data_IF_299901573388
#
_entry.id   IF_299901573388
#
_cell.length_a   1.000
_cell.length_b   1.000
_cell.length_c   1.000
_cell.angle_alpha   90.00
_cell.angle_beta   90.00
_cell.angle_gamma   90.00
#
_symmetry.space_group_name_H-M   'P 1'
#
loop_
_entity.id
_entity.type
_entity.pdbx_description
1 polymer ?
#
# COMPACT_ATOMS: atom_id res chain seq x y z
N UNK A 1 40.58 -21.31 -68.51
CA UNK A 1 39.82 -21.52 -67.54
C UNK A 1 38.39 -22.03 -67.50
N UNK A 2 37.44 -23.70 -66.71
CA UNK A 2 36.80 -24.05 -67.21
C UNK A 2 35.45 -23.39 -66.74
N UNK A 3 34.12 -22.84 -67.67
CA UNK A 3 33.22 -22.71 -67.58
C UNK A 3 32.58 -23.16 -66.44
N UNK A 4 32.45 -24.26 -66.39
CA UNK A 4 31.79 -24.92 -64.90
C UNK A 4 32.93 -24.37 -63.82
N UNK A 5 34.06 -24.30 -63.87
CA UNK A 5 34.98 -23.57 -62.60
C UNK A 5 34.45 -22.60 -61.76
N UNK A 6 34.13 -21.17 -62.51
CA UNK A 6 33.70 -19.96 -62.74
C UNK A 6 32.63 -19.99 -62.07
N UNK A 7 31.43 -20.69 -62.60
CA UNK A 7 29.94 -21.11 -62.22
C UNK A 7 29.83 -21.30 -60.75
N UNK A 8 31.00 -22.35 -60.37
CA UNK A 8 30.88 -22.85 -59.08
C UNK A 8 31.72 -21.92 -58.32
N UNK A 9 32.52 -21.13 -58.49
CA UNK A 9 33.10 -20.37 -57.67
C UNK A 9 32.27 -19.03 -57.67
N UNK A 10 31.22 -18.60 -58.42
CA UNK A 10 30.21 -17.73 -58.67
C UNK A 10 29.22 -17.71 -57.62
N UNK A 11 28.57 -19.39 -57.84
CA UNK A 11 27.66 -20.17 -57.16
C UNK A 11 28.35 -19.85 -55.33
N UNK A 12 29.44 -20.48 -55.34
CA UNK A 12 30.09 -20.49 -54.05
C UNK A 12 30.65 -18.57 -52.87
N UNK A 13 30.54 -17.88 -53.85
CA UNK A 13 30.46 -16.46 -53.53
C UNK A 13 29.44 -16.12 -53.25
N UNK A 14 28.13 -16.07 -53.97
CA UNK A 14 26.92 -15.64 -53.45
C UNK A 14 26.14 -16.71 -52.51
N UNK A 15 26.83 -17.57 -51.85
CA UNK A 15 26.09 -18.38 -50.61
C UNK A 15 27.33 -17.80 -49.63
N UNK A 16 28.07 -17.52 -49.67
CA UNK A 16 29.02 -16.46 -48.41
C UNK A 16 28.57 -15.12 -48.26
N UNK A 17 27.02 -14.71 -49.27
CA UNK A 17 27.19 -13.28 -48.43
C UNK A 17 25.04 -13.24 -47.85
N UNK A 18 25.30 -14.58 -47.85
CA UNK A 18 23.69 -14.84 -46.90
C UNK A 18 23.81 -15.09 -45.45
N UNK A 19 25.16 -14.64 -44.75
CA UNK A 19 24.93 -14.58 -43.41
C UNK A 19 24.60 -13.77 -42.57
N UNK A 20 24.34 -12.45 -42.73
CA UNK A 20 23.53 -11.10 -42.61
C UNK A 20 22.63 -11.23 -42.59
N UNK A 21 21.57 -11.83 -43.29
CA UNK A 21 19.72 -11.82 -43.08
C UNK A 21 19.68 -12.67 -42.07
N UNK A 22 20.32 -13.27 -41.44
CA UNK A 22 19.38 -14.11 -40.32
C UNK A 22 20.52 -13.67 -39.25
N UNK A 23 21.39 -12.69 -38.94
CA UNK A 23 21.67 -11.82 -37.77
C UNK A 23 20.36 -10.72 -37.59
N UNK A 24 18.67 -11.79 -37.81
CA UNK A 24 17.42 -10.78 -37.02
C UNK A 24 18.07 -10.46 -35.39
N UNK A 25 18.18 -9.53 -35.79
CA UNK A 25 18.64 -8.59 -34.19
C UNK A 25 16.77 -9.01 -33.97
N UNK A 26 16.30 -9.90 -32.77
CA UNK A 26 15.06 -10.10 -32.07
C UNK A 26 15.00 -8.18 -31.59
N UNK A 27 14.66 -6.58 -31.99
CA UNK A 27 14.48 -5.84 -31.30
C UNK A 27 12.88 -6.03 -30.83
N UNK A 28 12.62 -7.17 -30.46
CA UNK A 28 11.24 -7.11 -29.66
C UNK A 28 11.04 -6.18 -28.21
N UNK A 29 12.49 -6.27 -27.42
CA UNK A 29 12.53 -5.84 -26.21
C UNK A 29 13.16 -4.64 -26.64
N UNK A 30 12.89 -3.28 -25.67
CA UNK A 30 13.65 -2.28 -26.10
C UNK A 30 15.02 -2.49 -25.25
N UNK A 31 15.89 -1.96 -25.83
CA UNK A 31 17.44 -1.54 -24.87
C UNK A 31 17.11 -0.81 -23.68
N UNK A 32 18.25 -1.13 -22.46
CA UNK A 32 18.12 -0.36 -21.67
C UNK A 32 18.38 1.70 -21.51
N UNK A 33 19.22 1.81 -22.98
CA UNK A 33 19.38 2.92 -23.35
C UNK A 33 18.07 3.47 -24.15
N UNK A 34 16.86 2.77 -24.51
CA UNK A 34 15.57 3.24 -25.39
C UNK A 34 14.90 3.40 -24.37
N UNK A 35 14.50 2.56 -23.11
CA UNK A 35 13.48 3.09 -21.97
C UNK A 35 13.90 4.39 -20.82
N UNK A 36 15.14 4.93 -21.77
CA UNK A 36 15.35 6.89 -21.12
C UNK A 36 15.46 7.53 -21.49
N UNK A 37 15.64 7.50 -23.49
CA UNK A 37 15.53 8.17 -24.40
C UNK A 37 14.28 8.85 -24.30
N UNK A 38 12.89 8.42 -24.20
CA UNK A 38 11.71 8.92 -24.17
C UNK A 38 11.07 9.10 -22.94
N UNK A 39 10.82 10.48 -22.93
CA UNK A 39 9.72 10.63 -21.71
C UNK A 39 8.84 9.80 -21.36
N UNK A 40 7.79 9.05 -21.97
CA UNK A 40 6.55 8.51 -21.55
C UNK A 40 7.53 7.00 -21.09
N UNK A 41 7.88 6.78 -21.66
CA UNK A 41 9.23 5.06 -21.11
C UNK A 41 9.80 5.93 -20.00
N UNK A 42 10.78 6.51 -19.70
CA UNK A 42 11.23 7.20 -18.22
C UNK A 42 9.98 7.33 -17.22
N UNK A 43 8.46 7.61 -16.86
CA UNK A 43 7.80 8.34 -16.99
C UNK A 43 7.03 6.47 -16.71
N UNK A 44 6.77 5.57 -17.70
CA UNK A 44 6.50 4.63 -17.48
C UNK A 44 7.05 3.44 -16.48
N UNK A 45 8.44 3.81 -16.49
CA UNK A 45 9.32 3.02 -15.31
C UNK A 45 8.88 3.48 -14.07
N UNK A 46 8.83 4.80 -13.38
CA UNK A 46 8.22 5.14 -12.47
C UNK A 46 7.64 5.03 -11.90
N UNK A 47 6.12 4.52 -13.06
CA UNK A 47 5.09 4.50 -12.44
C UNK A 47 5.17 2.66 -12.16
N UNK A 48 6.00 1.71 -12.69
CA UNK A 48 6.64 0.75 -12.49
C UNK A 48 6.77 0.49 -11.02
N UNK A 49 7.69 1.30 -10.65
CA UNK A 49 8.23 1.59 -8.91
C UNK A 49 6.58 1.67 -8.27
N UNK A 50 5.88 2.83 -8.82
CA UNK A 50 4.60 2.85 -7.62
C UNK A 50 4.04 1.98 -7.39
N UNK A 51 3.90 0.91 -8.73
CA UNK A 51 2.79 -0.13 -8.98
C UNK A 51 3.10 -1.66 -7.72
N UNK A 52 4.39 -1.15 -7.03
CA UNK A 52 4.77 -2.16 -5.78
C UNK A 52 4.29 -1.60 -4.65
N UNK A 53 3.74 -0.41 -4.46
CA UNK A 53 2.80 -0.12 -3.24
C UNK A 53 1.69 -1.01 -3.00
N UNK A 54 1.57 -1.01 -1.87
CA UNK A 54 0.88 -2.49 -0.91
C UNK A 54 -0.89 -1.58 -0.84
N UNK A 55 -1.73 -2.82 -1.64
CA UNK A 55 -3.38 -2.20 -1.27
C UNK A 55 -3.36 -3.72 -0.11
N UNK A 56 -4.75 -4.30 0.55
CA UNK A 56 -5.11 -5.28 1.29
C UNK A 56 -6.52 -5.17 1.11
N UNK A 57 -6.98 -5.19 -0.48
CA UNK A 57 -8.19 -5.75 -0.88
C UNK A 57 -8.20 -7.29 -0.85
N UNK A 58 -8.20 -7.82 0.05
CA UNK A 58 -8.36 -9.30 0.13
C UNK A 58 -7.41 -10.07 -0.61
N UNK A 59 -5.91 -9.13 -0.30
CA UNK A 59 -4.49 -10.25 -0.97
C UNK A 59 -3.93 -11.10 -0.05
N UNK A 60 -4.59 -12.23 0.72
CA UNK A 60 -4.47 -13.04 1.52
C UNK A 60 -5.57 -13.65 1.32
N UNK A 61 -5.48 -14.37 0.34
CA UNK A 61 -6.62 -15.60 -0.34
C UNK A 61 -8.10 -15.48 -0.43
N UNK A 62 -8.21 -13.91 -0.60
CA UNK A 62 -9.62 -13.25 0.17
C UNK A 62 -9.59 -12.76 1.20
N UNK A 63 -8.91 -13.20 2.14
CA UNK A 63 -8.38 -12.13 3.62
C UNK A 63 -7.76 -11.11 3.65
N UNK A 64 -8.60 -10.10 3.98
CA UNK A 64 -7.64 -8.54 4.44
C UNK A 64 -6.43 -9.20 5.46
N UNK A 65 -5.23 -8.86 5.94
CA UNK A 65 -4.68 -8.58 6.99
C UNK A 65 -5.08 -8.71 8.63
N UNK A 66 -6.00 -7.88 8.99
CA UNK A 66 -6.84 -7.95 9.62
C UNK A 66 -6.98 -8.77 10.51
N UNK A 67 -7.26 -10.15 9.46
CA UNK A 67 -7.78 -11.20 10.30
C UNK A 67 -6.77 -12.41 10.46
N UNK A 68 -4.89 -11.93 10.58
CA UNK A 68 -3.97 -12.26 11.28
C UNK A 68 -3.89 -12.00 12.82
N UNK A 69 -4.83 -10.95 13.09
CA UNK A 69 -4.67 -10.22 14.55
C UNK A 69 -6.06 -10.61 15.29
N UNK A 70 -5.81 -10.17 16.42
CA UNK A 70 -7.58 -10.31 16.97
C UNK A 70 -8.18 -9.65 16.27
N UNK A 71 -8.27 -8.62 16.05
CA UNK A 71 -9.50 -8.34 15.25
C UNK A 71 -10.39 -7.88 13.61
N UNK A 72 -9.86 -9.40 13.42
CA UNK A 72 -10.90 -10.50 12.83
C UNK A 72 -10.58 -11.39 12.18
N UNK A 73 -11.67 -11.88 12.01
CA UNK A 73 -11.18 -13.60 11.52
C UNK A 73 -12.17 -14.03 9.85
N UNK A 74 -11.32 -15.13 9.28
CA UNK A 74 -11.90 -15.19 7.63
C UNK A 74 -12.73 -16.43 7.91
N UNK A 75 -13.97 -15.98 6.98
CA UNK A 75 -15.32 -16.57 6.99
C UNK A 75 -14.79 -18.20 6.46
N UNK A 76 -14.36 -18.40 6.17
CA UNK A 76 -13.91 -19.34 4.95
C UNK A 76 -12.34 -20.12 5.34
N UNK A 77 -12.39 -21.32 5.26
CA UNK A 77 -11.09 -21.90 5.65
C UNK A 77 -9.92 -22.17 4.30
N UNK A 78 -10.05 -21.41 3.33
CA UNK A 78 -9.38 -21.50 2.06
C UNK A 78 -8.40 -20.64 2.10
N UNK A 79 -8.65 -19.49 2.98
CA UNK A 79 -7.14 -18.66 3.01
C UNK A 79 -5.58 -18.85 3.55
N UNK A 80 -5.12 -19.00 3.21
CA UNK A 80 -3.54 -18.76 3.80
C UNK A 80 -3.87 -18.33 5.37
N UNK A 81 -4.52 -17.04 5.57
CA UNK A 81 -4.28 -16.35 7.14
C UNK A 81 -4.62 -17.17 8.14
N UNK A 82 -5.26 -17.89 7.91
CA UNK A 82 -5.65 -19.40 9.14
C UNK A 82 -4.51 -19.55 9.60
N UNK A 83 -3.16 -19.65 9.08
CA UNK A 83 -1.72 -20.23 9.50
C UNK A 83 -1.26 -19.09 10.42
N UNK A 84 -1.73 -17.85 10.70
CA UNK A 84 -1.80 -16.95 11.88
C UNK A 84 -2.54 -17.52 12.96
N UNK A 85 -3.31 -17.84 13.00
CA UNK A 85 -4.53 -18.41 13.97
C UNK A 85 -4.48 -19.40 14.44
N UNK A 86 -3.96 -20.28 14.35
CA UNK A 86 -3.63 -21.39 14.19
C UNK A 86 -2.16 -22.17 14.59
N UNK A 87 -1.14 -20.93 14.17
CA UNK A 87 0.22 -20.93 14.91
C UNK A 87 0.74 -21.87 13.83
N UNK A 88 0.28 -22.48 12.73
CA UNK A 88 1.30 -23.05 11.50
C UNK A 88 2.04 -22.53 10.58
N UNK A 89 2.53 -21.55 10.78
CA UNK A 89 3.38 -20.64 10.30
C UNK A 89 5.04 -20.98 11.00
N UNK A 90 5.98 -20.83 10.06
CA UNK A 90 7.46 -21.00 10.64
C UNK A 90 8.06 -19.56 9.60
N UNK A 91 9.35 -19.65 9.90
CA UNK A 91 10.26 -19.63 8.84
C UNK A 91 10.37 -19.95 7.54
N UNK A 92 10.46 -20.84 7.28
CA UNK A 92 10.34 -21.68 6.44
C UNK A 92 9.26 -21.66 5.36
N UNK A 93 7.88 -21.44 6.66
CA UNK A 93 6.44 -21.76 5.84
C UNK A 93 5.97 -20.06 5.89
N UNK A 94 6.56 -19.22 5.49
CA UNK A 94 6.02 -17.87 5.67
C UNK A 94 4.62 -17.94 4.81
N UNK A 95 4.14 -16.69 5.07
CA UNK A 95 2.45 -16.30 4.63
C UNK A 95 2.51 -14.79 4.13
N UNK A 96 3.42 -14.13 4.28
CA UNK A 96 3.35 -12.51 4.05
C UNK A 96 5.09 -12.44 3.34
N UNK A 97 5.29 -13.29 2.45
CA UNK A 97 6.58 -12.97 2.22
C UNK A 97 6.89 -11.65 0.95
N UNK A 98 7.16 -11.23 1.20
CA UNK A 98 7.40 -10.09 0.24
C UNK A 98 8.66 -9.33 0.37
N UNK A 99 9.78 -10.51 0.36
CA UNK A 99 11.43 -10.00 0.35
C UNK A 99 11.21 -10.04 -1.48
N UNK A 100 11.05 -10.85 -2.32
CA UNK A 100 11.35 -10.86 -3.89
C UNK A 100 10.63 -9.49 -4.40
N UNK A 101 9.59 -8.88 -4.16
CA UNK A 101 9.09 -8.09 -4.35
C UNK A 101 9.12 -6.73 -4.03
N UNK A 102 9.69 -6.26 -2.65
CA UNK A 102 9.93 -5.45 -2.50
C UNK A 102 11.87 -5.14 -3.09
N UNK A 103 12.53 -6.07 -3.08
CA UNK A 103 13.82 -6.43 -3.83
C UNK A 103 13.64 -5.98 -5.43
N UNK A 104 12.63 -6.17 -5.86
CA UNK A 104 12.37 -5.86 -7.36
C UNK A 104 12.14 -4.09 -7.41
N UNK A 105 11.27 -4.22 -6.59
CA UNK A 105 10.93 -2.52 -6.48
C UNK A 105 11.90 -1.67 -6.10
N UNK A 106 12.59 -2.07 -5.66
CA UNK A 106 14.30 -1.38 -5.02
C UNK A 106 14.89 -1.25 -6.19
N UNK A 107 15.19 -2.58 -6.65
CA UNK A 107 15.74 -2.45 -7.94
C UNK A 107 16.05 -1.89 -9.38
N UNK A 108 14.28 -1.57 -9.31
CA UNK A 108 13.29 -1.12 -10.29
C UNK A 108 13.79 0.83 -10.24
N UNK A 109 13.61 1.46 -8.69
CA UNK A 109 13.77 2.76 -8.44
C UNK A 109 15.45 2.92 -8.59
N UNK A 110 16.67 2.03 -8.15
CA UNK A 110 17.63 2.16 -8.69
C UNK A 110 17.67 2.44 -9.92
N UNK A 111 17.25 1.40 -10.70
CA UNK A 111 17.52 1.47 -12.55
C UNK A 111 17.22 2.76 -12.58
N UNK A 112 16.03 3.45 -12.13
CA UNK A 112 15.11 4.94 -12.42
C UNK A 112 16.31 5.87 -12.20
N UNK A 113 17.03 6.01 -11.23
CA UNK A 113 17.82 7.03 -10.82
C UNK A 113 18.75 6.51 -11.22
N UNK A 114 19.66 5.88 -11.67
CA UNK A 114 20.78 5.51 -12.29
C UNK A 114 20.95 6.02 -13.66
N UNK A 115 19.55 5.92 -14.33
CA UNK A 115 19.56 6.70 -16.01
C UNK A 115 18.32 7.80 -15.92
N UNK A 116 18.18 8.64 -14.97
CA UNK A 116 17.69 9.56 -14.87
C UNK A 116 18.52 10.74 -15.49
N UNK A 117 17.79 11.40 -16.45
CA UNK A 117 18.07 12.43 -16.94
C UNK A 117 17.31 13.27 -16.92
N UNK A 118 18.24 14.61 -16.94
CA UNK A 118 17.32 16.24 -16.42
C UNK A 118 16.30 16.58 -17.28
N UNK A 119 16.06 16.78 -18.25
CA UNK A 119 15.35 16.63 -19.30
C UNK A 119 14.91 15.87 -20.82
N UNK A 120 14.01 16.37 -21.79
CA UNK A 120 13.97 15.44 -22.88
C UNK A 120 13.98 16.54 -24.20
N UNK A 121 15.04 16.70 -24.34
CA UNK A 121 14.95 17.59 -25.77
C UNK A 121 14.54 17.12 -26.66
N UNK A 122 14.19 15.83 -27.25
CA UNK A 122 13.65 15.46 -28.39
C UNK A 122 12.08 15.35 -28.33
N UNK A 123 11.31 15.77 -27.27
CA UNK A 123 10.30 16.05 -27.38
C UNK A 123 10.19 18.20 -26.85
N UNK A 124 10.71 18.72 -27.26
CA UNK A 124 10.71 20.26 -27.01
C UNK A 124 9.65 20.89 -27.69
N UNK A 125 9.21 20.25 -29.32
CA UNK A 125 8.37 20.51 -29.98
C UNK A 125 6.82 20.09 -29.71
N UNK A 126 6.63 19.64 -28.28
CA UNK A 126 5.49 19.38 -28.05
C UNK A 126 5.38 20.95 -27.25
N UNK A 127 3.93 21.11 -27.01
CA UNK A 127 3.55 21.88 -26.79
C UNK A 127 2.69 22.10 -25.48
N UNK A 128 3.04 20.94 -24.65
CA UNK A 128 3.09 20.63 -23.12
C UNK A 128 3.85 20.32 -22.61
N UNK A 129 5.60 20.38 -23.08
CA UNK A 129 6.50 20.26 -22.96
C UNK A 129 7.42 20.63 -21.82
N UNK A 130 6.98 22.19 -21.75
CA UNK A 130 7.04 23.06 -20.10
C UNK A 130 6.19 22.40 -18.96
N UNK A 131 5.27 22.00 -19.33
CA UNK A 131 4.21 20.99 -18.10
C UNK A 131 4.74 20.03 -17.73
N UNK A 132 5.19 19.09 -18.71
CA UNK A 132 5.69 18.09 -18.29
C UNK A 132 7.24 17.96 -17.68
N UNK A 133 8.00 19.20 -18.07
CA UNK A 133 9.00 19.05 -17.46
C UNK A 133 9.25 19.46 -15.83
N UNK A 134 8.18 20.54 -15.55
CA UNK A 134 7.75 20.80 -14.68
C UNK A 134 7.29 19.44 -13.52
N UNK A 135 6.69 18.16 -13.95
CA UNK A 135 6.47 17.07 -13.29
C UNK A 135 7.88 16.02 -13.03
N UNK A 136 8.48 15.93 -14.48
CA UNK A 136 9.32 15.64 -14.28
C UNK A 136 10.26 15.19 -13.17
N UNK A 137 10.42 16.94 -12.87
CA UNK A 137 11.70 16.95 -12.04
C UNK A 137 11.56 16.13 -10.90
N UNK A 138 10.43 15.98 -10.07
CA UNK A 138 9.96 15.43 -8.93
C UNK A 138 10.30 14.11 -9.14
N UNK A 139 10.61 13.80 -9.87
CA UNK A 139 10.46 11.55 -10.02
C UNK A 139 11.60 11.11 -9.67
N UNK A 140 12.71 11.42 -9.34
CA UNK A 140 13.82 11.15 -8.86
C UNK A 140 13.82 10.90 -7.32
N UNK A 141 13.10 12.37 -6.98
CA UNK A 141 12.57 12.49 -5.40
C UNK A 141 11.63 11.32 -5.16
N UNK A 142 10.36 10.99 -5.38
CA UNK A 142 9.83 10.04 -5.76
C UNK A 142 10.34 8.77 -5.90
N UNK A 143 11.32 8.77 -6.85
CA UNK A 143 11.82 7.33 -7.08
C UNK A 143 12.13 7.01 -5.76
N UNK A 144 13.22 7.90 -4.64
CA UNK A 144 14.21 8.23 -3.40
C UNK A 144 12.90 7.79 -2.12
N UNK A 145 11.75 8.23 -2.69
CA UNK A 145 10.77 7.88 -1.26
C UNK A 145 10.35 6.17 -1.29
N UNK A 146 9.86 5.94 -2.94
CA UNK A 146 9.79 4.78 -3.01
C UNK A 146 10.48 3.38 -2.30
N UNK A 147 11.76 4.22 -2.90
CA UNK A 147 12.89 3.19 -2.47
C UNK A 147 13.39 3.33 -0.83
N UNK A 148 12.83 4.08 -0.08
CA UNK A 148 13.24 4.20 1.65
C UNK A 148 11.58 3.94 1.90
N UNK A 149 10.30 3.76 1.42
CA UNK A 149 9.09 3.23 2.15
C UNK A 149 9.46 1.68 1.73
N UNK A 150 9.92 1.17 0.44
CA UNK A 150 10.41 -0.46 0.74
C UNK A 150 11.08 -1.12 1.34
N UNK A 151 12.18 -0.34 1.72
CA UNK A 151 13.19 -0.60 3.09
C UNK A 151 12.69 -0.84 4.33
N UNK A 152 11.63 0.11 4.23
CA UNK A 152 10.73 0.33 5.41
C UNK A 152 9.75 -1.01 5.71
N UNK A 153 9.23 -1.02 4.77
CA UNK A 153 8.44 -2.08 4.18
C UNK A 153 9.09 -3.85 4.76
N UNK A 154 11.05 -3.67 3.84
CA UNK A 154 11.22 -5.35 4.42
C UNK A 154 11.95 -5.21 5.91
N UNK A 155 12.70 -3.76 6.11
CA UNK A 155 13.31 -3.71 7.91
C UNK A 155 11.79 -3.95 9.13
N UNK A 156 10.74 -3.73 9.07
CA UNK A 156 9.71 -4.18 9.86
C UNK A 156 9.03 -5.54 9.61
N UNK A 157 9.73 -6.37 8.74
CA UNK A 157 9.17 -8.05 8.11
C UNK A 157 10.65 -8.67 8.81
N UNK A 158 11.79 -8.47 8.48
CA UNK A 158 12.95 -8.98 8.23
C UNK A 158 13.74 -8.21 9.55
N UNK A 159 13.74 -7.06 9.83
CA UNK A 159 14.60 -6.34 10.69
C UNK A 159 15.83 -6.22 9.68
N UNK A 160 16.96 -6.92 10.08
CA UNK A 160 18.36 -6.88 9.54
C UNK A 160 18.00 -7.07 7.53
N UNK A 161 18.32 -6.19 7.02
CA UNK A 161 17.97 -6.30 5.34
C UNK A 161 19.18 -6.08 4.73
N UNK A 162 19.83 -6.14 3.32
CA UNK A 162 21.13 -6.03 2.34
C UNK A 162 20.49 -4.68 2.25
N UNK A 163 21.60 -3.29 1.94
CA UNK A 163 20.93 -2.31 1.90
C UNK A 163 21.79 -1.74 0.49
N UNK A 164 20.86 -2.11 -0.33
CA UNK A 164 21.27 -1.89 -1.51
C UNK A 164 20.75 -1.05 -2.35
N UNK A 165 21.75 0.32 -2.73
CA UNK A 165 21.08 1.77 -3.37
C UNK A 165 21.80 1.68 -5.02
N UNK A 166 21.98 1.08 -5.43
CA UNK A 166 22.49 0.48 -7.05
C UNK A 166 21.88 -0.37 -7.54
N UNK A 167 22.39 -0.45 -9.16
CA UNK A 167 21.73 -1.63 -9.95
C UNK A 167 23.02 -2.66 -9.62
N UNK A 168 22.63 -3.75 -9.06
CA UNK A 168 23.66 -4.81 -9.23
C UNK A 168 24.12 -6.03 -9.85
N UNK A 169 25.05 -6.75 -10.05
CA UNK A 169 24.84 -7.72 -10.92
C UNK A 169 24.94 -9.25 -10.23
N UNK A 170 24.07 -10.26 -10.72
CA UNK A 170 23.61 -11.37 -10.28
C UNK A 170 24.27 -11.82 -9.04
N UNK A 171 25.55 -11.98 -9.40
CA UNK A 171 26.54 -11.96 -8.59
C UNK A 171 26.99 -11.23 -7.06
N UNK A 172 27.17 -10.26 -7.76
CA UNK A 172 27.12 -8.93 -6.63
C UNK A 172 26.03 -9.19 -5.66
N UNK A 173 24.83 -9.10 -6.13
CA UNK A 173 23.69 -9.04 -5.21
C UNK A 173 23.67 -10.23 -4.64
N UNK A 174 23.97 -11.66 -4.96
CA UNK A 174 23.48 -12.87 -3.58
C UNK A 174 25.10 -12.57 -2.82
N UNK A 175 26.07 -11.73 -2.89
CA UNK A 175 26.77 -11.27 -1.63
C UNK A 175 26.41 -10.51 -0.82
N UNK A 176 25.58 -9.78 -0.84
CA UNK A 176 25.66 -8.07 0.31
C UNK A 176 25.25 -8.93 0.94
N UNK A 177 25.85 -8.76 2.06
CA UNK A 177 25.48 -9.00 3.67
C UNK A 177 24.29 -7.89 4.26
N UNK A 178 24.13 -8.50 5.11
CA UNK A 178 22.50 -7.77 5.66
C UNK A 178 22.77 -6.44 6.86
N UNK A 179 22.86 -5.15 6.41
CA UNK A 179 22.71 -4.82 6.93
C UNK A 179 21.81 -4.03 8.91
N UNK A 180 22.50 -3.73 9.68
CA UNK A 180 21.73 -3.23 11.08
C UNK A 180 20.74 -3.09 10.77
N UNK A 181 19.54 -3.58 11.31
CA UNK A 181 18.17 -2.64 11.37
C UNK A 181 18.90 -0.88 11.73
N UNK A 182 19.40 -0.80 12.11
CA UNK A 182 19.58 0.62 12.35
C UNK A 182 20.15 1.76 11.51
N UNK A 183 20.72 0.90 10.66
CA UNK A 183 21.32 0.93 9.59
C UNK A 183 20.49 1.59 8.61
N UNK A 184 19.27 0.90 8.39
CA UNK A 184 18.40 0.74 7.22
C UNK A 184 17.23 1.78 7.70
N UNK A 185 17.15 1.71 9.35
CA UNK A 185 15.97 3.31 9.77
C UNK A 185 16.99 4.76 9.09
N UNK A 186 18.08 4.76 9.59
CA UNK A 186 18.98 5.54 9.38
C UNK A 186 19.11 6.25 7.87
N UNK A 187 19.45 5.38 7.14
CA UNK A 187 19.40 5.15 5.38
C UNK A 187 17.63 5.78 5.29
N UNK A 188 16.80 5.39 5.65
CA UNK A 188 15.22 5.42 5.19
C UNK A 188 15.22 7.18 5.90
N UNK A 189 15.61 7.57 7.21
CA UNK A 189 15.65 8.59 7.92
C UNK A 189 16.25 9.99 6.87
N UNK A 190 17.58 9.60 6.53
CA UNK A 190 18.33 10.51 5.57
C UNK A 190 17.20 10.77 4.10
N UNK A 191 16.93 9.37 3.56
CA UNK A 191 16.13 10.11 2.59
C UNK A 191 14.95 10.75 2.70
N UNK A 192 14.63 10.73 3.31
CA UNK A 192 13.70 11.70 3.98
C UNK A 192 13.85 12.90 4.00
N UNK A 193 14.79 13.20 4.80
CA UNK A 193 15.51 14.36 5.39
C UNK A 193 15.78 15.11 3.75
N UNK A 194 16.31 14.47 2.69
CA UNK A 194 17.06 15.42 1.89
C UNK A 194 16.29 15.51 0.95
N UNK A 195 15.16 14.68 0.88
CA UNK A 195 13.75 15.23 -0.38
C UNK A 195 12.91 15.39 0.06
N UNK A 196 12.80 15.98 1.61
CA UNK A 196 11.33 16.50 1.80
C UNK A 196 11.12 18.03 0.92
N UNK A 197 12.05 18.83 1.34
CA UNK A 197 11.78 20.16 0.71
C UNK A 197 12.22 20.25 -0.61
N UNK A 198 12.34 18.86 -1.77
CA UNK A 198 12.50 19.07 -3.12
C UNK A 198 11.34 18.62 -4.19
N UNK A 199 9.86 18.31 -3.27
CA UNK A 199 8.31 17.79 -3.35
C UNK A 199 7.78 18.93 -3.18
N UNK A 200 6.71 19.13 -4.07
CA UNK A 200 5.54 19.88 -3.83
C UNK A 200 4.78 19.41 -2.49
N UNK A 201 3.99 20.38 -2.32
CA UNK A 201 3.53 20.37 -0.93
C UNK A 201 1.52 19.47 -1.10
N UNK A 202 1.42 19.77 -2.85
CA UNK A 202 0.23 19.29 -3.30
C UNK A 202 0.63 19.33 -4.55
N UNK A 203 0.42 18.52 -6.06
CA UNK A 203 0.44 18.17 -7.22
C UNK A 203 -1.06 18.93 -7.38
N UNK A 204 -2.01 19.44 -6.77
CA UNK A 204 -3.18 20.24 -7.45
C UNK A 204 -2.42 21.78 -8.06
N UNK A 205 -1.55 22.00 -6.99
CA UNK A 205 -0.60 23.21 -7.33
C UNK A 205 1.13 23.08 -8.69
N UNK A 206 0.57 21.66 -8.72
CA UNK A 206 1.79 21.95 -9.93
C UNK A 206 0.94 21.16 -11.56
N UNK A 207 1.27 22.22 -12.74
CA UNK A 207 0.76 22.31 -13.81
C UNK A 207 0.25 20.19 -14.34
N UNK A 208 -0.31 19.62 -14.83
CA UNK A 208 -0.99 18.67 -15.15
C UNK A 208 -1.68 18.21 -13.97
N UNK A 209 -1.59 17.95 -12.76
CA UNK A 209 -2.60 17.83 -11.67
C UNK A 209 -2.50 16.53 -11.54
N UNK A 210 -1.38 15.67 -12.30
CA UNK A 210 -1.75 14.47 -11.45
C UNK A 210 -1.69 13.74 -9.82
N UNK A 211 -2.45 14.24 -9.17
CA UNK A 211 -2.72 14.06 -7.79
C UNK A 211 -2.26 12.26 -7.24
N UNK A 212 -2.46 11.92 -6.26
CA UNK A 212 -2.00 10.84 -5.33
C UNK A 212 -0.44 10.24 -5.47
N UNK A 213 0.56 11.26 -6.17
CA UNK A 213 1.83 10.81 -6.00
C UNK A 213 2.76 11.47 -4.50
N UNK A 214 3.83 11.39 -4.74
CA UNK A 214 4.88 11.47 -3.31
C UNK A 214 4.48 13.06 -3.11
N UNK A 215 4.31 13.48 -2.19
CA UNK A 215 4.13 14.40 -1.63
C UNK A 215 4.66 14.84 -0.40
N UNK A 216 5.22 15.90 -0.14
CA UNK A 216 6.20 16.75 1.16
C UNK A 216 5.76 15.97 2.32
N UNK A 217 3.77 15.92 2.98
CA UNK A 217 2.75 15.23 3.66
C UNK A 217 3.63 13.83 3.50
N UNK A 218 3.42 12.93 2.41
CA UNK A 218 4.00 11.22 2.40
C UNK A 218 5.42 11.54 3.34
N UNK A 219 6.14 12.22 2.81
CA UNK A 219 7.89 12.16 3.19
C UNK A 219 7.68 12.05 4.64
N UNK A 220 7.19 12.97 5.20
CA UNK A 220 6.38 13.44 6.67
C UNK A 220 6.42 12.37 7.37
N UNK A 221 5.27 11.49 6.62
CA UNK A 221 4.44 10.90 7.34
C UNK A 221 5.24 9.81 7.68
N UNK A 222 6.29 8.86 6.59
CA UNK A 222 6.90 8.07 6.23
C UNK A 222 7.84 8.48 6.90
N UNK A 223 8.83 9.08 7.76
CA UNK A 223 9.76 9.14 8.85
C UNK A 223 8.44 9.28 9.89
N UNK A 224 7.75 10.05 9.98
CA UNK A 224 7.00 9.72 11.46
C UNK A 224 7.01 8.39 11.95
N UNK A 225 6.50 7.52 11.25
CA UNK A 225 6.09 6.27 11.18
C UNK A 225 7.26 5.37 11.30
N UNK A 226 8.38 5.60 10.61
CA UNK A 226 9.69 4.90 10.65
C UNK A 226 10.34 4.91 12.03
N UNK A 227 10.38 6.19 12.33
CA UNK A 227 11.28 6.60 13.77
C UNK A 227 10.51 6.05 14.91
N UNK A 228 8.82 5.52 14.74
CA UNK A 228 8.56 5.23 15.87
C UNK A 228 8.16 3.78 15.67
N UNK A 229 8.51 3.41 15.02
CA UNK A 229 8.93 1.49 15.00
C UNK A 229 10.37 1.07 15.44
N UNK A 230 11.28 2.13 15.18
CA UNK A 230 12.42 2.09 15.52
C UNK A 230 12.37 2.64 17.36
N UNK A 231 11.25 3.07 17.61
CA UNK A 231 11.25 3.62 18.85
C UNK A 231 10.66 2.47 19.75
N UNK A 232 10.06 1.37 19.30
CA UNK A 232 9.42 0.25 20.09
C UNK A 232 10.12 -1.01 20.60
N UNK A 233 9.61 -1.57 22.05
CA UNK A 233 10.51 -1.85 22.50
C UNK A 233 11.35 -3.33 21.91
N UNK A 234 10.61 -3.92 21.00
CA UNK A 234 11.42 -4.92 19.93
C UNK A 234 12.77 -4.10 19.30
N UNK A 235 12.85 -3.12 18.93
CA UNK A 235 13.41 -2.58 18.32
C UNK A 235 14.77 -1.37 19.03
N UNK A 236 14.27 -0.83 19.72
CA UNK A 236 15.09 0.66 20.74
C UNK A 236 15.97 0.24 21.22
N UNK A 237 16.01 -1.15 22.10
CA UNK A 237 17.21 -1.80 22.79
C UNK A 237 17.17 -0.51 24.33
N UNK A 238 18.57 -0.23 24.49
CA UNK A 238 19.20 0.55 25.23
C UNK A 238 18.89 2.22 25.18
N UNK A 239 18.30 2.68 23.99
CA UNK A 239 18.25 4.08 23.83
C UNK A 239 16.45 3.86 23.37
N UNK A 240 15.92 3.44 24.26
CA UNK A 240 14.31 4.16 23.86
C UNK A 240 14.12 5.15 24.04
N UNK A 241 14.50 6.10 25.50
CA UNK A 241 13.94 7.43 25.34
C UNK A 241 14.56 8.05 24.32
N UNK A 242 15.59 8.34 23.72
CA UNK A 242 15.93 8.96 22.63
C UNK A 242 15.38 8.58 21.09
N UNK A 243 14.84 7.63 21.27
CA UNK A 243 14.08 6.99 20.15
C UNK A 243 12.68 7.63 20.01
N UNK A 244 12.11 7.54 21.39
CA UNK A 244 10.98 8.27 21.46
C UNK A 244 10.52 9.19 21.03
N UNK A 245 11.78 10.07 21.72
CA UNK A 245 11.88 11.72 21.44
C UNK A 245 12.01 12.00 19.90
N UNK A 246 13.04 11.00 19.10
CA UNK A 246 12.74 11.67 17.85
C UNK A 246 11.62 11.28 16.75
N UNK A 247 10.97 10.27 17.38
CA UNK A 247 9.53 10.00 16.64
C UNK A 247 8.44 10.81 16.99
N UNK A 248 8.32 11.34 18.23
CA UNK A 248 7.57 12.51 18.51
C UNK A 248 7.98 13.71 17.87
N UNK A 249 9.43 13.85 17.75
CA UNK A 249 9.42 15.53 17.15
C UNK A 249 9.29 14.91 15.60
N UNK A 250 9.62 13.89 14.65
CA UNK A 250 9.21 13.47 12.97
C UNK A 250 7.42 13.67 13.29
N UNK A 251 6.64 13.15 13.94
CA UNK A 251 5.25 13.28 14.40
C UNK A 251 5.02 15.16 14.64
N UNK A 252 5.49 15.82 15.17
CA UNK A 252 5.38 16.91 15.50
C UNK A 252 5.34 17.76 14.40
N UNK A 253 6.42 17.55 13.62
CA UNK A 253 7.05 18.24 12.22
C UNK A 253 5.93 18.68 11.28
N UNK A 254 5.31 17.16 11.23
CA UNK A 254 4.05 17.55 10.02
C UNK A 254 2.89 18.16 10.52
N UNK A 255 2.64 17.77 12.07
CA UNK A 255 1.57 18.61 12.29
C UNK A 255 1.90 20.32 12.74
N UNK A 256 2.52 20.64 12.95
CA UNK A 256 3.41 22.24 13.05
C UNK A 256 2.88 22.65 11.13
N UNK A 257 3.77 21.77 10.83
CA UNK A 257 3.13 22.42 8.93
C UNK A 257 1.55 22.41 8.91
N UNK A 258 0.66 21.20 9.00
CA UNK A 258 -0.82 21.25 8.84
C UNK A 258 -0.84 22.34 9.62
N UNK A 259 -0.83 23.10 10.74
CA UNK A 259 -1.14 24.10 12.13
C UNK A 259 -0.99 25.28 11.21
N UNK A 260 0.24 25.32 10.07
CA UNK A 260 0.57 26.81 9.65
C UNK A 260 -0.02 26.66 7.68
N UNK A 261 -0.32 25.97 7.18
CA UNK A 261 -1.13 25.30 5.98
C UNK A 261 -2.48 24.88 6.03
N UNK A 262 -2.79 24.01 7.01
CA UNK A 262 -4.38 24.03 6.66
C UNK A 262 -4.35 22.48 5.47
N UNK A 263 -3.71 22.17 5.37
CA UNK A 263 -3.44 21.09 4.38
C UNK A 263 -4.50 19.68 4.86
N UNK A 264 -4.37 19.40 5.90
CA UNK A 264 -4.97 18.14 6.44
C UNK A 264 -5.42 18.50 7.78
N UNK A 265 -6.30 17.92 7.49
CA UNK A 265 -7.59 17.65 9.07
C UNK A 265 -8.43 16.21 8.81
N UNK A 266 -8.55 15.86 10.63
CA UNK A 266 -9.56 15.10 10.79
C UNK A 266 -11.11 15.19 10.15
N UNK A 267 -11.71 14.10 9.69
CA UNK A 267 -12.97 14.51 8.87
C UNK A 267 -13.50 12.94 9.09
N UNK A 268 -15.13 13.15 9.17
CA UNK A 268 -15.85 12.11 9.98
C UNK A 268 -16.52 11.77 8.79
N UNK A 269 -15.96 11.96 7.50
CA UNK A 269 -17.07 11.54 6.59
C UNK A 269 -16.07 10.04 6.23
N UNK A 270 -16.36 8.85 5.27
CA UNK A 270 -15.91 8.05 4.76
C UNK A 270 -14.57 8.57 4.01
N UNK A 271 -13.58 7.69 3.70
CA UNK A 271 -12.56 8.01 3.37
C UNK A 271 -12.18 7.50 2.27
N UNK A 272 -12.01 5.83 2.11
CA UNK A 272 -11.90 4.93 1.50
C UNK A 272 -12.28 5.20 -0.03
N UNK A 273 -13.29 5.91 -0.53
CA UNK A 273 -13.39 5.91 -2.03
C UNK A 273 -13.64 7.33 -2.25
N UNK A 274 -13.26 8.44 -1.10
CA UNK A 274 -13.49 9.80 -1.48
C UNK A 274 -11.40 10.11 -1.55
N UNK A 275 -11.12 10.33 -2.96
CA UNK A 275 -10.01 10.91 -3.11
C UNK A 275 -9.76 11.93 -3.22
N UNK A 276 -10.84 13.18 -2.87
CA UNK A 276 -10.31 14.70 -1.84
C UNK A 276 -10.53 14.46 -0.75
N UNK A 277 -10.55 13.77 0.19
CA UNK A 277 -11.10 13.87 1.22
C UNK A 277 -9.20 14.56 1.78
N UNK A 278 -9.61 15.42 3.22
CA UNK A 278 -8.16 16.02 3.76
C UNK A 278 -7.50 15.56 4.68
N UNK A 279 -7.61 13.96 4.74
CA UNK A 279 -7.05 13.37 5.71
C UNK A 279 -6.44 12.10 5.33
N UNK A 280 -6.35 12.42 3.78
CA UNK A 280 -5.38 11.27 2.81
C UNK A 280 -4.43 11.95 2.76
N UNK A 281 -3.34 11.40 3.19
CA UNK A 281 -1.68 11.54 2.82
C UNK A 281 -1.20 11.15 1.81
N UNK A 282 -1.30 9.91 1.81
CA UNK A 282 -0.66 8.93 0.42
C UNK A 282 -1.69 7.50 0.42
N UNK A 283 -2.08 7.57 -0.46
CA UNK A 283 -2.91 5.83 -1.09
C UNK A 283 -2.75 5.43 -1.94
N UNK A 284 -2.88 3.89 -2.23
CA UNK A 284 -3.01 3.27 -3.41
C UNK A 284 -4.19 3.17 -3.82
N UNK A 285 -3.88 4.03 -5.32
CA UNK A 285 -5.89 3.82 -6.07
C UNK A 285 -5.81 2.64 -6.81
N UNK A 286 -6.98 1.98 -6.71
CA UNK A 286 -7.65 1.28 -7.60
C UNK A 286 -8.71 1.28 -8.27
N UNK A 287 -8.38 1.06 -9.95
CA UNK A 287 -9.37 1.36 -10.81
C UNK A 287 -10.66 0.91 -10.37
N UNK A 288 -12.27 1.20 -10.94
CA UNK A 288 -13.97 0.76 -10.59
C UNK A 288 -13.63 -0.55 -10.19
N UNK A 289 -14.11 -1.08 -9.32
CA UNK A 289 -14.08 -2.81 -8.90
C UNK A 289 -15.28 -2.46 -8.03
N UNK A 290 -15.77 -4.05 -8.02
CA UNK A 290 -16.76 -4.65 -6.59
C UNK A 290 -16.54 -5.88 -6.39
N UNK A 291 -14.57 -5.84 -6.58
CA UNK A 291 -14.22 -7.47 -5.99
C UNK A 291 -14.06 -7.57 -4.20
N UNK A 292 -13.63 -6.18 -4.36
CA UNK A 292 -13.81 -6.35 -2.35
C UNK A 292 -15.16 -6.61 -1.67
N UNK A 293 -16.06 -6.18 -2.67
CA UNK A 293 -17.45 -6.06 -2.02
C UNK A 293 -17.95 -7.30 -2.18
N UNK A 294 -17.41 -8.53 -3.27
CA UNK A 294 -17.86 -9.43 -3.33
C UNK A 294 -17.54 -10.41 -2.32
N UNK A 295 -15.98 -9.79 -1.73
CA UNK A 295 -15.62 -10.71 -1.22
C UNK A 295 -16.45 -11.10 0.38
N UNK A 296 -16.81 -9.71 1.00
CA UNK A 296 -17.12 -8.93 2.16
C UNK A 296 -18.52 -8.66 2.49
N UNK A 297 -19.11 -8.69 1.31
CA UNK A 297 -20.77 -8.29 1.63
C UNK A 297 -21.07 -9.79 2.53
N UNK A 298 -22.04 -9.32 3.18
CA UNK A 298 -23.10 -10.11 4.36
C UNK A 298 -23.03 -11.20 3.98
N UNK A 299 -23.19 -12.61 3.66
CA UNK A 299 -23.77 -13.71 3.48
C UNK A 299 -25.85 -13.14 3.23
N UNK A 300 -26.67 -14.03 2.35
CA UNK A 300 -27.43 -13.13 2.47
C UNK A 300 -28.12 -12.83 1.70
N UNK A 301 -27.24 -11.58 1.34
CA UNK A 301 -26.97 -10.57 0.67
C UNK A 301 -26.30 -10.74 -1.10
N UNK A 302 -27.28 -10.64 -1.80
CA UNK A 302 -26.43 -10.36 -3.58
C UNK A 302 -25.57 -10.91 -3.86
N UNK A 303 -24.52 -12.08 -4.08
CA UNK A 303 -22.91 -11.75 -4.32
C UNK A 303 -22.32 -11.30 -2.91
N UNK A 304 -22.90 -11.84 -1.92
CA UNK A 304 -22.22 -11.71 -0.37
C UNK A 304 -21.23 -12.82 -0.52
N UNK A 305 -20.21 -12.88 0.43
CA UNK A 305 -19.22 -13.76 0.63
C UNK A 305 -18.75 -13.83 1.88
N UNK A 306 -19.24 -13.38 2.78
CA UNK A 306 -19.18 -12.94 4.33
C UNK A 306 -17.23 -12.53 4.79
N UNK A 307 -16.41 -12.64 3.88
CA UNK A 307 -14.74 -12.56 3.60
C UNK A 307 -14.29 -12.71 5.30
N UNK A 308 -13.61 -11.21 5.75
CA UNK A 308 -13.63 -10.67 6.65
C UNK A 308 -14.36 -10.34 7.66
N UNK A 309 -14.07 -11.06 9.02
CA UNK A 309 -15.58 -10.55 9.58
C UNK A 309 -15.02 -10.33 11.05
N UNK A 310 -15.29 -8.61 11.60
CA UNK A 310 -14.50 -8.40 12.53
C UNK A 310 -15.00 -9.23 13.87
N UNK A 311 -14.39 -9.19 15.18
CA UNK A 311 -14.17 -10.35 16.51
C UNK A 311 -14.86 -9.49 17.40
N UNK A 312 -15.37 -10.51 18.85
CA UNK A 312 -15.52 -9.47 19.70
C UNK A 312 -14.71 -8.98 20.70
N UNK A 313 -13.30 -8.73 19.97
CA UNK A 313 -12.00 -8.41 20.79
C UNK A 313 -12.07 -6.77 20.11
N UNK A 314 -12.72 -6.68 18.68
CA UNK A 314 -12.68 -5.67 17.92
C UNK A 314 -13.45 -4.91 18.39
N UNK A 315 -14.53 -5.29 18.67
CA UNK A 315 -15.76 -4.44 19.11
C UNK A 315 -15.79 -4.02 20.72
N UNK A 316 -15.32 -5.11 21.56
CA UNK A 316 -14.89 -4.59 22.86
C UNK A 316 -13.78 -3.48 23.01
N UNK A 317 -13.22 -2.91 21.82
CA UNK A 317 -11.96 -2.20 22.32
C UNK A 317 -12.37 -1.03 22.03
N UNK A 318 -13.73 -0.80 20.97
CA UNK A 318 -14.62 0.70 21.01
C UNK A 318 -15.10 1.04 22.25
N UNK A 319 -14.89 2.58 23.02
CA UNK A 319 -15.80 2.61 24.27
C UNK A 319 -16.76 3.14 24.20
N UNK A 320 -17.32 3.38 25.45
CA UNK A 320 -18.78 3.52 25.37
C UNK A 320 -18.53 5.39 24.96
N UNK A 321 -19.67 6.04 24.67
CA UNK A 321 -19.54 7.36 24.10
C UNK A 321 -19.71 8.64 25.08
N UNK A 322 -18.73 8.28 26.17
CA UNK A 322 -18.42 8.96 27.36
C UNK A 322 -16.71 8.78 27.74
N UNK A 323 -16.13 7.69 26.83
CA UNK A 323 -14.65 7.47 26.98
C UNK A 323 -14.31 6.33 27.91
N UNK A 324 -15.21 5.78 28.87
CA UNK A 324 -15.26 4.70 29.28
C UNK A 324 -14.83 3.14 28.56
N UNK A 325 -14.42 2.82 29.17
CA UNK A 325 -14.24 1.34 28.48
C UNK A 325 -15.07 0.00 28.79
N UNK A 326 -15.86 -0.38 27.45
CA UNK A 326 -16.77 -1.29 27.47
C UNK A 326 -16.55 -2.65 28.77
N UNK A 327 -17.48 -2.60 29.29
CA UNK A 327 -17.24 -3.68 30.51
C UNK A 327 -18.45 -4.83 30.93
N UNK A 328 -18.00 -6.11 30.51
CA UNK A 328 -18.94 -6.83 30.22
C UNK A 328 -19.50 -7.19 32.42
N UNK A 329 -19.14 -6.69 33.09
CA UNK A 329 -19.42 -6.81 34.23
C UNK A 329 -20.73 -5.61 34.50
N UNK A 330 -20.73 -4.48 33.23
CA UNK A 330 -21.45 -3.59 33.51
C UNK A 330 -23.04 -3.68 32.71
N UNK A 331 -24.28 -3.95 33.78
CA UNK A 331 -25.04 -3.94 33.00
C UNK A 331 -26.10 -3.34 31.78
N UNK A 332 -25.81 -1.94 32.21
CA UNK A 332 -25.77 -0.51 31.72
C UNK A 332 -25.19 -0.76 30.27
N UNK A 333 -24.00 -1.39 30.35
CA UNK A 333 -22.70 -1.52 28.79
C UNK A 333 -23.12 -2.37 28.26
N UNK A 334 -23.60 -3.81 28.63
CA UNK A 334 -24.43 -4.50 28.04
C UNK A 334 -25.82 -4.38 27.00
N UNK A 335 -26.90 -3.65 28.26
CA UNK A 335 -27.96 -3.48 27.28
C UNK A 335 -27.52 -2.18 26.07
N UNK A 336 -26.82 -1.45 26.24
CA UNK A 336 -26.58 -0.67 25.27
C UNK A 336 -25.21 -0.56 24.04
N UNK A 337 -24.70 -2.15 24.29
CA UNK A 337 -23.32 -2.78 23.64
C UNK A 337 -23.81 -1.89 22.13
N UNK A 338 -24.98 -2.31 21.25
CA UNK A 338 -24.79 -1.92 20.52
C UNK A 338 -25.90 -0.52 19.88
N UNK A 339 -26.11 0.60 20.99
CA UNK A 339 -26.64 1.40 21.08
C UNK A 339 -25.97 2.52 20.21
N UNK A 340 -25.94 3.30 18.99
CA UNK A 340 -25.01 4.31 18.76
C UNK A 340 -24.96 5.64 19.37
N UNK A 341 -26.16 5.84 20.60
CA UNK A 341 -26.20 6.99 21.25
C UNK A 341 -25.21 6.58 22.39
N UNK A 342 -24.71 5.62 22.81
CA UNK A 342 -24.39 5.10 24.02
C UNK A 342 -22.72 4.58 23.24
N UNK A 343 -22.35 4.36 22.19
CA UNK A 343 -21.35 3.70 22.16
C UNK A 343 -20.62 4.57 21.29
N UNK A 344 -19.11 4.69 20.85
CA UNK A 344 -18.52 5.01 20.06
C UNK A 344 -18.39 5.02 18.72
N UNK A 345 -18.85 6.23 17.87
CA UNK A 345 -19.35 6.10 16.53
C UNK A 345 -18.96 5.71 15.68
N UNK A 346 -17.54 5.19 15.58
CA UNK A 346 -16.29 4.32 14.97
C UNK A 346 -16.90 3.10 14.93
N UNK A 347 -17.42 2.41 15.86
CA UNK A 347 -18.17 0.83 16.04
C UNK A 347 -19.01 1.01 15.16
N UNK A 348 -19.97 1.85 14.34
CA UNK A 348 -20.86 1.62 13.84
C UNK A 348 -20.24 1.95 12.37
N UNK A 349 -18.99 2.79 11.90
CA UNK A 349 -18.42 3.01 10.91
C UNK A 349 -17.99 1.75 10.33
N UNK A 350 -16.94 0.66 11.69
CA UNK A 350 -16.29 -0.06 11.17
C UNK A 350 -17.03 -1.62 11.00
N UNK A 351 -17.87 -1.96 11.60
CA UNK A 351 -18.74 -2.90 11.87
C UNK A 351 -20.24 -3.11 11.57
N UNK A 352 -20.41 -4.15 11.00
CA UNK A 352 -22.04 -4.53 11.11
C UNK A 352 -22.21 -5.05 12.13
N UNK A 353 -23.64 -5.10 13.25
CA UNK A 353 -23.43 -5.84 14.44
C UNK A 353 -25.14 -5.89 13.70
N UNK A 354 -25.32 -7.27 14.79
CA UNK A 354 -26.94 -7.58 14.54
C UNK A 354 -27.76 -6.60 14.69
N UNK A 355 -28.88 -6.25 13.88
CA UNK A 355 -29.81 -5.01 13.89
C UNK A 355 -29.27 -3.81 13.03
N UNK A 356 -28.10 -4.02 12.72
CA UNK A 356 -26.78 -2.73 11.89
C UNK A 356 -28.62 -2.71 10.45
N UNK A 357 -28.20 -1.62 10.17
CA UNK A 357 -29.15 -1.32 8.46
C UNK A 357 -27.97 -1.46 7.55
N UNK A 358 -27.49 -2.48 6.58
CA UNK A 358 -26.94 -2.64 4.92
C UNK A 358 -28.31 -2.44 3.93
N UNK A 359 -27.28 -1.57 3.16
CA UNK A 359 -28.43 -1.75 1.80
C UNK A 359 -29.83 -1.66 1.98
N UNK A 360 -30.39 -0.81 2.85
CA UNK A 360 -31.60 -0.73 3.40
C UNK A 360 -32.21 -1.73 4.14
N UNK A 361 -31.86 -3.01 4.41
CA UNK A 361 -32.33 -4.26 5.29
C UNK A 361 -31.60 -4.25 6.58
N UNK A 362 -32.25 -5.03 7.68
CA UNK A 362 -31.46 -5.37 8.44
C UNK A 362 -30.51 -6.58 8.23
N UNK A 363 -29.38 -6.37 8.79
CA UNK A 363 -28.88 -7.36 9.44
C UNK A 363 -28.89 -8.44 10.44
N UNK A 364 -29.06 -10.02 10.35
CA UNK A 364 -29.58 -10.73 10.98
C UNK A 364 -28.68 -11.63 11.14
N UNK A 365 -27.93 -11.67 12.17
CA UNK A 365 -26.13 -12.34 12.69
C UNK A 365 -26.53 -13.80 13.64
N UNK A 366 -27.79 -13.31 13.93
CA UNK A 366 -28.59 -14.74 14.81
C UNK A 366 -28.45 -15.94 14.12
N UNK A 367 -28.41 -17.20 14.97
CA UNK A 367 -29.06 -18.57 14.42
C UNK A 367 -30.67 -18.79 14.15
N UNK A 368 -30.74 -18.60 12.71
CA UNK A 368 -31.53 -18.71 11.65
C UNK A 368 -31.73 -17.41 11.02
N UNK A 369 -31.26 -16.19 11.60
CA UNK A 369 -31.35 -15.48 10.95
C UNK A 369 -31.10 -15.12 9.65
N UNK A 370 -31.29 -13.96 8.39
CA UNK A 370 -30.84 -13.98 6.90
C UNK A 370 -29.67 -14.11 6.95
N UNK A 371 -28.89 -13.57 7.52
CA UNK A 371 -27.01 -13.46 7.68
C UNK A 371 -26.12 -14.09 8.33
N UNK A 372 -27.09 -15.31 9.47
CA UNK A 372 -26.91 -15.80 10.62
C UNK A 372 -26.50 -17.50 9.99
N UNK A 373 -25.61 -18.03 11.44
CA UNK A 373 -26.38 -19.28 10.77
C UNK A 373 -27.21 -20.26 11.09
N UNK A 374 -27.74 -21.45 10.02
CA UNK A 374 -26.58 -22.57 9.60
C UNK A 374 -26.37 -21.90 8.09
N UNK A 375 -26.21 -20.70 7.69
CA UNK A 375 -25.94 -20.52 6.28
C UNK A 375 -24.58 -20.82 5.92
N UNK A 376 -23.97 -21.60 5.15
CA UNK A 376 -22.56 -21.38 4.66
C UNK A 376 -22.22 -19.91 4.36
N UNK A 377 -20.68 -20.03 4.93
CA UNK A 377 -20.11 -18.84 5.03
C UNK A 377 -21.27 -17.90 6.24
N UNK A 378 -21.96 -17.95 6.71
CA UNK A 378 -22.02 -17.07 7.71
C UNK A 378 -21.07 -16.67 8.66
N UNK A 379 -20.83 -15.80 9.04
CA UNK A 379 -19.67 -14.98 10.16
C UNK A 379 -20.31 -15.68 11.14
N UNK A 380 -18.41 -16.27 11.59
CA UNK A 380 -17.96 -17.01 12.42
C UNK A 380 -18.50 -16.24 13.89
N UNK A 381 -18.15 -15.06 13.76
CA UNK A 381 -17.59 -14.06 15.16
C UNK A 381 -19.12 -13.47 15.52
N UNK A 382 -20.15 -13.47 14.36
CA UNK A 382 -21.45 -12.46 14.82
C UNK A 382 -21.25 -11.55 14.35
N UNK A 383 -20.67 -10.87 13.58
CA UNK A 383 -19.88 -9.60 12.82
C UNK A 383 -19.63 -9.98 11.73
N UNK A 384 -19.84 -8.32 10.76
CA UNK A 384 -19.85 -7.98 9.32
C UNK A 384 -18.64 -7.00 9.17
N UNK A 385 -18.16 -6.92 8.21
CA UNK A 385 -17.12 -5.92 7.78
C UNK A 385 -18.11 -4.98 7.12
N UNK A 386 -17.87 -3.70 8.16
CA UNK A 386 -18.65 -2.52 7.28
C UNK A 386 -17.19 -1.43 6.30
N UNK A 387 -15.95 -1.27 7.06
CA UNK A 387 -14.66 -0.16 7.03
C UNK A 387 -13.84 -0.71 5.20
N UNK A 388 -14.13 0.08 4.49
CA UNK A 388 -13.53 0.20 3.15
C UNK A 388 -15.05 -0.56 2.22
N UNK A 389 -15.74 -0.64 2.69
CA UNK A 389 -16.91 -1.61 2.29
C UNK A 389 -17.79 -0.41 1.36
N UNK A 390 -18.16 -0.23 0.12
CA UNK A 390 -18.80 0.65 -0.68
C UNK A 390 -19.97 -0.07 -0.60
N UNK A 391 -21.39 0.40 0.53
CA UNK A 391 -22.27 -0.25 0.13
C UNK A 391 -23.64 0.37 -0.83
N UNK A 392 -23.53 1.06 -1.92
CA UNK A 392 -24.35 1.38 -2.84
C UNK A 392 -23.75 0.40 -3.81
N UNK A 393 -22.70 0.11 -3.96
CA UNK A 393 -21.97 -1.01 -5.16
C UNK A 393 -23.55 -2.46 -5.01
N UNK A 394 -23.83 -2.57 -6.52
CA UNK A 394 -24.97 -3.33 -6.68
C UNK A 394 -23.61 -5.24 -6.91
N UNK A 395 -23.98 -5.83 -6.77
CA UNK A 395 -23.46 -6.98 -7.11
C UNK A 395 -25.12 -7.83 -8.10
N UNK A 396 -25.75 -7.27 -7.77
CA UNK A 396 -26.56 -8.28 -8.88
C UNK A 396 -26.78 -8.27 -10.28
N UNK A 397 -26.37 -9.50 -10.83
CA UNK A 397 -26.03 -10.39 -12.03
C UNK A 397 -26.60 -9.37 -13.47
N UNK A 398 -27.89 -8.92 -12.95
CA UNK A 398 -28.43 -8.01 -14.03
C UNK A 398 -28.02 -6.66 -13.97
N UNK A 399 -27.42 -5.73 -13.13
CA UNK A 399 -27.22 -4.70 -12.58
C UNK A 399 -25.72 -4.82 -11.74
N UNK A 400 -24.95 -5.18 -12.23
CA UNK A 400 -23.86 -5.21 -11.38
C UNK A 400 -23.34 -3.74 -11.49
N UNK A 401 -22.41 -3.12 -10.40
CA UNK A 401 -21.85 -1.71 -10.56
C UNK A 401 -20.60 -1.65 -9.91
N UNK A 402 -19.72 -1.25 -10.48
CA UNK A 402 -18.56 -0.72 -9.55
C UNK A 402 -18.42 0.66 -8.98
N UNK A 403 -17.53 0.92 -7.99
CA UNK A 403 -16.71 1.94 -7.80
C UNK A 403 -15.29 1.85 -7.41
N UNK A 404 -14.69 3.18 -7.57
CA UNK A 404 -13.26 3.43 -6.96
C UNK A 404 -13.06 2.88 -5.73
N UNK A 405 -11.75 2.18 -5.30
CA UNK A 405 -11.13 1.63 -4.42
C UNK A 405 -9.93 2.53 -4.01
N UNK A 406 -9.43 2.85 -2.52
CA UNK A 406 -8.21 3.61 -2.41
C UNK A 406 -8.01 2.42 -1.01
N UNK A 407 -6.91 2.47 -0.95
CA UNK A 407 -6.41 1.53 -0.36
C UNK A 407 -5.07 2.96 0.53
N UNK A 408 -5.50 3.36 1.78
CA UNK A 408 -4.50 4.44 2.48
C UNK A 408 -3.70 3.89 3.51
N UNK A 409 -2.72 4.50 2.14
CA UNK A 409 -1.30 4.10 3.26
C UNK A 409 -0.15 4.69 4.61
N UNK A 410 -1.21 6.43 4.21
CA UNK A 410 -0.77 7.51 5.20
C UNK A 410 -2.34 8.42 5.68
N UNK A 411 -2.48 8.62 6.50
CA UNK A 411 -3.52 9.43 6.65
C UNK A 411 -3.02 10.65 7.86
N UNK A 412 -3.86 11.71 8.50
CA UNK A 412 -3.50 12.88 9.34
C UNK A 412 -3.66 12.05 10.83
N UNK A 413 -4.94 11.27 11.06
CA UNK A 413 -5.29 10.43 11.78
C UNK A 413 -3.77 9.82 12.38
N UNK A 414 -3.29 8.91 11.63
CA UNK A 414 -2.44 8.29 12.31
C UNK A 414 -1.22 9.13 12.72
N UNK A 415 -0.36 10.04 12.39
CA UNK A 415 0.13 10.85 12.90
C UNK A 415 -0.11 11.73 14.29
N UNK A 416 -0.97 12.07 14.72
CA UNK A 416 -1.87 12.61 15.78
C UNK A 416 -1.92 11.07 16.67
N UNK A 417 -1.82 10.00 16.12
CA UNK A 417 -1.54 9.12 17.02
C UNK A 417 -0.53 8.19 17.37
N UNK A 418 0.45 8.46 16.09
CA UNK A 418 2.42 8.01 16.41
C UNK A 418 2.45 9.64 17.15
N UNK A 419 2.37 10.40 17.53
CA UNK A 419 2.71 11.53 18.38
C UNK A 419 2.00 11.56 19.35
N UNK A 420 0.64 10.88 20.10
CA UNK A 420 0.11 10.84 21.54
C UNK A 420 0.96 9.89 21.96
N UNK A 421 1.55 8.28 21.18
CA UNK A 421 2.43 7.02 20.99
C UNK A 421 3.10 7.49 21.79
N UNK A 422 4.38 8.49 20.82
CA UNK A 422 5.73 8.80 21.13
C UNK A 422 6.04 9.81 22.33
N UNK A 423 4.85 10.59 22.80
CA UNK A 423 4.57 11.35 24.29
C UNK A 423 4.14 10.23 25.55
N UNK A 424 3.78 9.72 25.42
CA UNK A 424 2.62 8.86 26.49
C UNK A 424 4.06 7.87 26.74
N UNK A 425 5.29 7.36 25.99
CA UNK A 425 6.12 6.51 26.23
C UNK A 425 7.46 6.54 26.67
N UNK A 426 7.63 8.20 26.41
CA UNK A 426 9.19 8.77 26.69
C UNK A 426 8.94 9.12 28.23
#
# INVERSE_FOLDING_TARGET
MNKKILSAIFAFAVCMSSCNYLDYNESSGFDKEDMFTYFERAKGMLTTVYSYLPADFGNFDGATRAAATDEAEYAWNTSGIIRYNNGSWSPILTIDNVWGTYYTAIRSANMFLNNYQEDFTNIEWNDNYETLMQQYQYYPYEARFLRAFYYFELAKRYKNVPLITECLELDEANSVAPSDFDKVIDFIVSECDEIMDKLPVSYKDVPGYETGRITQGAVMALKSRTLLYAASPLYAGTAGQEKWIAAAKAAKQLIDKVESDGRYQLVDEQIWNNLASKELILETRRGNSNDFEKLNFPIGYEGGNSGTCPTQNLVDAFEMKDGSRFDWGNQEHIDNMYNPEKRDPRLFKTVLTNGSTFKNAAVETFVGGKNGAPLDGATPTGYYLKKYVVETISLNPNNTTTDRHVWILFRYAEVLLNYTEALGLW
#
